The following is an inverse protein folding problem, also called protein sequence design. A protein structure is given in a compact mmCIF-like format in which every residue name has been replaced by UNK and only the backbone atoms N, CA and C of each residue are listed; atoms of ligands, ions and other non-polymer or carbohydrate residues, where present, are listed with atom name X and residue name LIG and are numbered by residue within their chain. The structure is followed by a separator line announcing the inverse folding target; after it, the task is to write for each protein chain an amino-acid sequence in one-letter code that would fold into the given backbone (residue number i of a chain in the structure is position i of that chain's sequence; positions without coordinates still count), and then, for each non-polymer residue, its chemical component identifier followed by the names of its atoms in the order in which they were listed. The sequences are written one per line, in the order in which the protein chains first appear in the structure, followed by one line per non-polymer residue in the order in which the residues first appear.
data_IF_829964601716
#
_entry.id   IF_829964601716
#
_cell.length_a   1.000
_cell.length_b   1.000
_cell.length_c   1.000
_cell.angle_alpha   90.00
_cell.angle_beta   90.00
_cell.angle_gamma   90.00
#
_symmetry.space_group_name_H-M   'P 1'
#
loop_
_entity.id
_entity.type
_entity.pdbx_description
1 polymer ?
#
# COMPACT_ATOMS: atom_id res chain seq x y z
N UNK A 1 -1.07 90.32 38.11
CA UNK A 1 -0.12 89.57 37.70
C UNK A 1 0.42 87.66 37.96
N UNK A 2 -0.29 87.06 37.15
CA UNK A 2 -0.58 86.03 37.40
C UNK A 2 0.39 85.22 35.99
N UNK A 3 1.70 84.70 35.83
CA UNK A 3 2.76 84.79 34.90
C UNK A 3 1.54 82.85 34.99
N UNK A 4 0.81 82.18 33.72
CA UNK A 4 0.62 81.45 33.23
C UNK A 4 1.35 80.38 32.72
N UNK A 5 2.23 79.96 32.88
CA UNK A 5 3.39 78.92 32.75
C UNK A 5 2.81 77.47 32.08
N UNK A 6 2.62 77.55 30.81
CA UNK A 6 2.72 76.22 30.29
C UNK A 6 3.16 75.51 30.21
N UNK A 7 2.96 74.34 30.30
CA UNK A 7 3.88 72.61 30.36
C UNK A 7 3.91 72.28 28.79
N UNK A 8 4.64 72.09 27.90
CA UNK A 8 4.95 71.18 27.23
C UNK A 8 4.44 69.85 26.89
N UNK A 9 3.63 69.68 26.13
CA UNK A 9 3.44 68.05 25.39
C UNK A 9 4.25 68.08 25.02
N UNK A 10 4.89 66.80 25.63
CA UNK A 10 5.73 65.76 24.21
C UNK A 10 4.88 64.61 23.90
N UNK A 11 4.71 64.91 22.82
CA UNK A 11 3.97 63.65 21.86
C UNK A 11 4.28 62.13 22.22
N UNK A 12 4.10 61.37 22.65
CA UNK A 12 4.46 59.75 22.78
C UNK A 12 4.24 59.75 21.78
N UNK A 13 5.05 59.40 20.76
CA UNK A 13 5.56 58.38 19.76
C UNK A 13 5.66 57.06 19.46
N UNK A 14 3.97 56.25 19.55
CA UNK A 14 4.30 55.08 18.63
C UNK A 14 5.40 54.16 19.44
N UNK A 15 5.07 53.31 20.43
CA UNK A 15 5.31 52.21 20.59
C UNK A 15 4.80 50.55 19.76
N UNK A 16 3.98 51.15 18.70
CA UNK A 16 4.05 49.86 17.39
C UNK A 16 4.85 50.11 16.72
N UNK A 17 6.06 50.77 15.92
CA UNK A 17 6.71 50.35 15.13
C UNK A 17 8.22 49.40 15.64
N UNK A 18 7.87 48.97 17.30
CA UNK A 18 8.93 48.07 17.43
C UNK A 18 8.36 47.01 17.73
N UNK A 19 7.30 46.80 17.47
CA UNK A 19 6.32 45.35 17.92
C UNK A 19 6.34 45.00 16.44
N UNK A 20 5.96 45.73 15.38
CA UNK A 20 6.26 45.28 13.77
C UNK A 20 7.23 44.88 13.22
N UNK A 21 8.56 45.83 13.87
CA UNK A 21 9.66 45.43 13.75
C UNK A 21 10.29 43.86 14.16
N UNK A 22 10.09 43.61 15.58
CA UNK A 22 9.93 42.38 16.04
C UNK A 22 9.19 41.21 15.33
N UNK A 23 8.04 41.58 14.81
CA UNK A 23 7.26 40.58 14.45
C UNK A 23 8.08 40.12 13.15
N UNK A 24 8.74 41.73 12.36
CA UNK A 24 8.92 41.16 10.94
C UNK A 24 10.02 40.42 11.11
N UNK A 25 10.97 40.23 11.82
CA UNK A 25 12.42 39.92 12.23
C UNK A 25 12.05 38.05 12.52
N UNK A 26 11.00 37.85 13.27
CA UNK A 26 10.12 36.74 14.49
C UNK A 26 10.05 35.99 12.68
N UNK A 27 9.09 36.70 11.85
CA UNK A 27 9.04 36.35 10.47
C UNK A 27 9.50 35.45 9.38
N UNK A 28 10.92 36.69 9.51
CA UNK A 28 12.07 36.20 8.78
C UNK A 28 12.87 35.22 8.97
N UNK A 29 13.19 35.26 10.25
CA UNK A 29 13.92 33.96 10.69
C UNK A 29 13.12 32.75 10.71
N UNK A 30 11.95 32.65 10.77
CA UNK A 30 11.01 31.22 10.67
C UNK A 30 11.21 31.09 8.96
N UNK A 31 11.25 32.06 8.38
CA UNK A 31 11.08 31.58 6.86
C UNK A 31 12.64 31.14 6.30
N UNK A 32 13.30 32.05 6.96
CA UNK A 32 14.91 31.37 7.25
C UNK A 32 15.38 29.93 7.41
N UNK A 33 14.61 29.78 8.51
CA UNK A 33 14.79 28.12 9.03
C UNK A 33 13.96 27.33 8.28
N UNK A 34 12.67 27.31 7.67
CA UNK A 34 12.01 26.53 6.52
C UNK A 34 12.67 26.28 5.38
N UNK A 35 13.82 27.48 4.50
CA UNK A 35 14.51 27.95 3.55
C UNK A 35 15.36 26.32 3.54
N UNK A 36 15.92 26.88 4.69
CA UNK A 36 16.69 26.11 5.23
C UNK A 36 16.61 24.25 5.75
N UNK A 37 15.49 24.35 5.96
CA UNK A 37 15.03 23.16 6.22
C UNK A 37 14.53 22.46 4.81
N UNK A 38 14.25 23.05 3.97
CA UNK A 38 13.86 22.39 2.53
C UNK A 38 14.79 22.28 1.70
N UNK A 39 15.71 23.08 2.26
CA UNK A 39 17.10 22.48 1.34
C UNK A 39 18.27 21.45 1.48
N UNK A 40 18.08 21.08 2.94
CA UNK A 40 18.50 20.04 3.47
C UNK A 40 17.86 18.71 2.76
N UNK A 41 16.45 18.88 3.12
CA UNK A 41 15.96 17.84 2.59
C UNK A 41 16.32 17.25 1.57
N UNK A 42 16.26 18.40 0.00
CA UNK A 42 16.09 17.78 -0.52
C UNK A 42 17.76 17.15 -1.43
N UNK A 43 18.81 17.53 -0.05
CA UNK A 43 20.12 16.55 -1.01
C UNK A 43 20.33 15.52 -0.01
N UNK A 44 19.32 15.38 0.62
CA UNK A 44 19.81 13.55 1.15
C UNK A 44 19.18 12.24 0.07
N UNK A 45 18.20 12.67 -0.74
CA UNK A 45 18.08 11.71 -1.85
C UNK A 45 18.85 11.20 -2.73
N UNK A 46 19.78 12.03 -3.35
CA UNK A 46 20.71 12.01 -4.32
C UNK A 46 22.54 11.66 -3.60
N UNK A 47 22.43 12.16 -2.37
CA UNK A 47 23.67 11.32 -1.66
C UNK A 47 23.45 9.97 -1.47
N UNK A 48 22.26 9.37 -1.04
CA UNK A 48 21.84 8.34 -0.08
C UNK A 48 22.43 7.14 -1.46
N UNK A 49 21.95 7.66 -2.70
CA UNK A 49 22.69 6.51 -3.83
C UNK A 49 24.07 6.78 -4.42
N UNK A 50 24.43 7.79 -4.42
CA UNK A 50 25.81 7.73 -4.56
C UNK A 50 27.06 7.21 -3.33
N UNK A 51 26.29 7.04 -2.29
CA UNK A 51 26.82 6.02 -1.64
C UNK A 51 26.57 4.94 -1.23
N UNK A 52 25.75 4.75 -1.68
CA UNK A 52 25.40 3.28 -1.64
C UNK A 52 25.88 2.42 -2.65
N UNK A 53 26.57 3.65 -3.99
CA UNK A 53 27.52 2.86 -5.32
C UNK A 53 28.54 2.65 -4.70
N UNK A 54 28.75 3.85 -4.12
CA UNK A 54 30.17 3.50 -3.82
C UNK A 54 30.68 2.77 -2.59
N UNK A 55 29.85 2.62 -1.60
CA UNK A 55 30.21 1.65 -0.52
C UNK A 55 29.93 0.08 -1.29
N UNK A 56 29.08 -0.53 -2.48
CA UNK A 56 29.15 -1.07 -3.13
C UNK A 56 30.39 -1.82 -4.11
N UNK A 57 31.05 -0.34 -4.33
CA UNK A 57 32.29 -0.89 -5.06
C UNK A 57 33.56 -1.10 -4.24
N UNK A 58 33.28 -0.08 -2.76
CA UNK A 58 34.70 0.00 -2.15
C UNK A 58 34.56 -2.00 -1.10
N UNK A 59 33.34 -2.46 -1.09
CA UNK A 59 33.33 -3.59 -0.81
C UNK A 59 33.08 -4.65 -1.48
N UNK A 60 33.42 -5.11 -3.15
CA UNK A 60 33.50 -5.91 -4.09
C UNK A 60 34.77 -6.46 -3.98
N UNK A 61 35.79 -5.56 -3.04
CA UNK A 61 37.39 -5.68 -3.30
C UNK A 61 37.31 -6.47 -1.57
N UNK A 62 36.85 -6.99 -0.51
CA UNK A 62 36.82 -7.67 0.19
C UNK A 62 36.75 -8.73 0.88
N UNK A 63 35.72 -9.05 0.12
CA UNK A 63 34.77 -10.74 0.55
C UNK A 63 35.18 -11.30 -0.56
N UNK A 64 35.73 -12.56 0.48
CA UNK A 64 36.28 -13.86 -0.21
C UNK A 64 35.16 -14.38 -1.65
N UNK A 65 35.10 -15.08 -2.67
CA UNK A 65 34.93 -15.55 -3.59
C UNK A 65 33.97 -16.85 -3.45
N UNK A 66 33.12 -17.02 -1.87
CA UNK A 66 32.47 -17.74 -1.98
C UNK A 66 31.44 -17.69 -0.71
N UNK A 67 30.55 -17.36 -1.13
CA UNK A 67 28.98 -17.68 -0.85
C UNK A 67 27.99 -17.00 -1.11
N UNK A 68 27.96 -15.87 -1.35
CA UNK A 68 26.52 -14.55 -1.60
C UNK A 68 26.54 -13.82 -2.82
N UNK A 69 27.68 -14.44 -3.89
CA UNK A 69 27.28 -14.00 -5.45
C UNK A 69 25.85 -14.78 -5.84
N UNK A 70 25.92 -15.94 -5.56
CA UNK A 70 24.25 -16.68 -6.29
C UNK A 70 22.99 -15.88 -5.48
N UNK A 71 22.92 -15.24 -4.45
CA UNK A 71 22.39 -14.53 -3.55
C UNK A 71 22.01 -13.29 -4.41
N UNK A 72 23.20 -12.55 -4.20
CA UNK A 72 23.05 -11.49 -5.00
C UNK A 72 22.40 -10.87 -6.10
N UNK A 73 23.22 -12.43 -7.71
CA UNK A 73 22.56 -12.28 -8.73
C UNK A 73 21.58 -12.97 -8.76
N UNK A 74 20.78 -13.91 -7.63
CA UNK A 74 19.70 -13.87 -7.68
C UNK A 74 18.28 -13.19 -7.47
N UNK A 75 18.72 -11.95 -6.70
CA UNK A 75 18.11 -10.80 -6.55
C UNK A 75 18.12 -9.58 -7.40
N UNK A 76 19.10 -9.23 -8.39
CA UNK A 76 19.19 -8.82 -9.18
C UNK A 76 18.60 -9.37 -10.36
N UNK A 77 18.46 -10.56 -10.70
CA UNK A 77 17.65 -11.39 -11.70
C UNK A 77 16.34 -11.15 -11.27
N UNK A 78 16.20 -10.94 -10.34
CA UNK A 78 14.51 -11.18 -9.78
C UNK A 78 13.85 -9.56 -10.03
N UNK A 79 14.45 -8.67 -9.89
CA UNK A 79 14.57 -7.31 -10.25
C UNK A 79 14.63 -6.76 -12.18
N UNK A 80 15.38 -8.10 -12.63
CA UNK A 80 15.11 -7.39 -14.03
C UNK A 80 13.81 -7.98 -14.20
N UNK A 81 13.44 -9.29 -14.03
CA UNK A 81 12.32 -10.47 -14.63
C UNK A 81 11.31 -9.49 -14.33
N UNK A 82 10.64 -8.59 -12.49
CA UNK A 82 9.96 -7.63 -12.70
C UNK A 82 10.07 -6.40 -13.39
N UNK A 83 10.89 -5.93 -14.10
CA UNK A 83 11.07 -4.74 -15.04
C UNK A 83 10.34 -5.08 -16.20
N UNK A 84 10.54 -6.59 -16.76
CA UNK A 84 10.58 -6.93 -18.12
C UNK A 84 9.09 -7.05 -17.77
N UNK A 85 8.44 -7.70 -16.49
CA UNK A 85 6.79 -7.89 -16.42
C UNK A 85 5.92 -6.28 -16.48
N UNK A 86 6.82 -5.65 -15.85
CA UNK A 86 5.93 -3.93 -15.96
C UNK A 86 5.86 -3.05 -16.74
N UNK A 87 6.63 -3.33 -18.44
CA UNK A 87 7.09 -3.28 -19.06
C UNK A 87 6.31 -4.11 -20.47
N UNK A 88 6.03 -5.56 -19.74
CA UNK A 88 4.60 -5.67 -20.73
C UNK A 88 3.52 -5.49 -20.15
N UNK A 89 3.33 -5.70 -19.29
CA UNK A 89 2.38 -4.54 -18.34
C UNK A 89 1.51 -3.44 -19.04
N UNK A 90 2.66 -2.33 -19.44
CA UNK A 90 2.25 -1.06 -19.78
C UNK A 90 2.15 -1.45 -21.34
N UNK A 91 2.66 -2.40 -22.33
CA UNK A 91 2.37 -2.21 -23.34
C UNK A 91 1.12 -3.03 -23.97
N UNK A 92 1.04 -3.85 -22.76
CA UNK A 92 -0.57 -4.50 -22.89
C UNK A 92 -2.12 -3.43 -23.12
N UNK A 93 -1.66 -2.85 -21.91
CA UNK A 93 -2.50 -1.27 -21.67
C UNK A 93 -2.74 -0.61 -22.26
N UNK A 94 -1.65 0.41 -22.83
CA UNK A 94 -1.17 0.96 -23.70
C UNK A 94 -1.62 0.84 -25.06
N UNK A 95 -1.58 -0.21 -25.83
CA UNK A 95 -2.12 -0.50 -26.69
C UNK A 95 -3.66 -0.69 -27.01
N UNK A 96 -4.29 -1.00 -25.90
CA UNK A 96 -5.43 -1.09 -25.67
C UNK A 96 -6.33 -0.30 -25.47
N UNK A 97 -5.95 1.03 -25.07
CA UNK A 97 -6.42 2.09 -24.18
C UNK A 97 -5.72 2.95 -24.37
N UNK A 98 -6.54 4.26 -25.04
CA UNK A 98 -5.84 5.26 -25.04
C UNK A 98 -5.64 6.38 -23.35
N UNK A 99 -6.64 5.82 -22.44
CA UNK A 99 -6.62 7.16 -21.59
C UNK A 99 -6.35 5.96 -20.53
N UNK A 100 -5.22 6.16 -20.04
CA UNK A 100 -4.61 5.33 -19.01
C UNK A 100 -3.07 6.15 -18.45
N UNK A 101 -3.57 6.11 -16.65
CA UNK A 101 -1.91 6.78 -16.07
C UNK A 101 -1.12 5.35 -15.71
N UNK A 102 0.26 5.18 -15.87
CA UNK A 102 0.81 4.20 -15.67
C UNK A 102 1.95 4.67 -14.69
N UNK A 103 1.99 4.99 -13.51
CA UNK A 103 3.04 5.09 -12.41
C UNK A 103 3.91 3.65 -11.70
N UNK A 104 5.14 3.52 -12.49
CA UNK A 104 6.20 2.60 -11.46
C UNK A 104 6.53 3.24 -10.92
N UNK A 105 6.11 2.16 -9.24
CA UNK A 105 5.97 2.84 -8.08
C UNK A 105 7.61 2.30 -7.31
N UNK A 106 7.92 0.98 -8.25
CA UNK A 106 8.77 0.59 -7.50
C UNK A 106 9.70 -0.49 -8.51
N UNK A 107 10.72 0.45 -9.05
CA UNK A 107 11.01 -0.70 -10.42
C UNK A 107 11.29 -2.28 -9.83
N UNK A 108 10.44 -3.04 -10.79
CA UNK A 108 10.88 -4.64 -10.90
C UNK A 108 9.77 -4.92 -9.72
N UNK A 109 8.70 -4.15 -8.81
CA UNK A 109 8.15 -4.65 -7.69
C UNK A 109 6.92 -4.02 -7.38
N UNK A 110 6.60 -3.42 -8.11
CA UNK A 110 5.28 -2.76 -7.68
C UNK A 110 4.77 -1.66 -8.62
N UNK A 111 3.67 -1.76 -9.28
CA UNK A 111 3.38 -0.74 -10.10
C UNK A 111 2.08 -0.39 -10.50
N UNK A 112 1.38 0.94 -10.67
CA UNK A 112 0.00 1.47 -10.44
C UNK A 112 -0.58 1.70 -11.46
N UNK A 113 -1.91 0.93 -12.34
CA UNK A 113 -2.49 1.51 -13.63
C UNK A 113 -3.49 2.50 -12.92
N UNK A 114 -4.42 3.52 -13.42
CA UNK A 114 -5.34 4.22 -13.11
C UNK A 114 -5.97 4.03 -14.40
N UNK A 115 -7.45 3.82 -14.60
CA UNK A 115 -8.19 4.08 -15.84
C UNK A 115 -9.76 3.79 -15.44
N UNK A 116 -10.05 4.98 -16.26
CA UNK A 116 -11.88 5.08 -15.93
C UNK A 116 -12.47 4.09 -16.31
N UNK A 117 -13.63 3.59 -15.39
CA UNK A 117 -13.95 2.24 -15.28
C UNK A 117 -14.72 1.65 -16.30
N UNK A 118 -15.28 3.09 -17.45
CA UNK A 118 -16.20 3.10 -18.52
C UNK A 118 -15.13 2.48 -19.65
N UNK A 119 -13.65 2.55 -19.30
CA UNK A 119 -12.54 1.94 -20.26
C UNK A 119 -12.52 0.39 -20.41
N UNK A 120 -13.40 -0.06 -19.20
CA UNK A 120 -13.15 -1.35 -19.10
C UNK A 120 -15.04 -2.04 -19.06
N UNK A 121 -15.72 -1.32 -18.65
CA UNK A 121 -17.56 -1.79 -18.45
C UNK A 121 -18.26 -0.68 -19.25
N UNK A 122 -19.62 -1.48 -19.61
CA UNK A 122 -20.33 -0.12 -20.62
C UNK A 122 -20.55 0.55 -19.38
N UNK A 123 -21.13 2.23 -19.46
CA UNK A 123 -21.48 3.02 -18.76
C UNK A 123 -23.04 2.78 -17.82
N UNK A 124 -22.51 3.09 -16.25
CA UNK A 124 -23.79 2.28 -15.39
C UNK A 124 -24.26 0.73 -15.66
N UNK A 125 -22.78 0.00 -15.87
CA UNK A 125 -23.43 -1.36 -15.98
C UNK A 125 -22.02 -2.18 -15.44
N UNK A 126 -22.22 -3.29 -15.38
CA UNK A 126 -21.19 -4.66 -15.01
C UNK A 126 -20.94 -5.33 -15.98
N UNK A 127 -21.25 -4.97 -17.19
CA UNK A 127 -20.78 -5.88 -18.10
C UNK A 127 -19.26 -5.06 -18.90
N UNK A 128 -18.28 -7.03 -18.94
CA UNK A 128 -17.44 -6.12 -20.00
C UNK A 128 -17.60 -5.71 -20.71
N UNK A 129 -17.01 -4.87 -21.72
CA UNK A 129 -17.19 -4.57 -23.08
C UNK A 129 -16.15 -5.94 -23.83
N UNK A 130 -17.30 -6.27 -25.01
CA UNK A 130 -16.13 -7.70 -25.55
C UNK A 130 -15.36 -7.44 -26.08
N UNK A 131 -15.20 -6.17 -26.35
CA UNK A 131 -13.57 -5.17 -26.96
C UNK A 131 -12.62 -5.49 -26.41
N UNK A 132 -12.79 -5.31 -24.80
CA UNK A 132 -11.92 -5.92 -23.90
C UNK A 132 -11.40 -7.02 -24.05
N UNK A 133 -12.08 -8.33 -24.02
CA UNK A 133 -11.54 -9.83 -23.81
C UNK A 133 -10.24 -9.71 -24.30
N UNK A 134 -9.69 -9.57 -25.72
CA UNK A 134 -8.41 -9.49 -25.80
C UNK A 134 -7.20 -9.24 -24.88
N UNK A 135 -7.47 -7.88 -24.42
CA UNK A 135 -6.82 -7.30 -23.02
C UNK A 135 -6.64 -8.26 -22.01
N UNK A 136 -7.76 -9.16 -21.32
CA UNK A 136 -8.10 -9.82 -20.06
C UNK A 136 -7.18 -11.37 -20.27
N UNK A 137 -7.28 -11.67 -21.76
CA UNK A 137 -6.58 -12.63 -22.50
C UNK A 137 -4.95 -12.63 -22.11
N UNK A 138 -4.64 -11.72 -22.75
CA UNK A 138 -3.51 -11.15 -22.52
C UNK A 138 -2.47 -11.16 -21.50
N UNK A 139 -3.43 -10.29 -20.40
CA UNK A 139 -3.20 -9.80 -18.63
C UNK A 139 -2.99 -11.37 -18.20
N UNK A 140 -4.09 -12.51 -18.28
CA UNK A 140 -4.00 -13.69 -18.00
C UNK A 140 -2.44 -14.69 -18.76
N UNK A 141 -2.38 -14.51 -19.77
CA UNK A 141 -0.99 -15.11 -20.05
C UNK A 141 0.16 -14.66 -19.24
N UNK A 142 0.21 -13.33 -18.83
CA UNK A 142 1.36 -12.65 -19.05
C UNK A 142 1.49 -13.13 -16.67
N UNK A 143 0.01 -12.73 -16.42
CA UNK A 143 0.20 -13.21 -15.02
C UNK A 143 0.32 -14.92 -14.89
N UNK A 144 0.30 -15.49 -15.68
CA UNK A 144 0.31 -16.85 -15.71
C UNK A 144 2.13 -17.45 -16.04
N UNK A 145 2.63 -16.42 -16.40
CA UNK A 145 3.71 -16.80 -17.18
C UNK A 145 4.89 -16.62 -16.08
N UNK A 146 4.75 -17.13 -14.98
CA UNK A 146 5.78 -16.23 -13.93
C UNK A 146 6.44 -17.44 -14.09
N UNK A 147 7.73 -16.93 -13.88
CA UNK A 147 9.20 -17.45 -13.71
C UNK A 147 9.27 -18.55 -12.50
N UNK A 148 10.11 -19.70 -11.48
CA UNK A 148 10.37 -20.11 -10.65
C UNK A 148 10.22 -19.36 -9.38
N UNK A 149 9.66 -19.58 -8.78
CA UNK A 149 10.39 -18.50 -7.09
C UNK A 149 9.54 -17.14 -7.25
N UNK A 150 8.93 -16.37 -8.36
CA UNK A 150 7.88 -15.49 -8.75
C UNK A 150 6.76 -15.65 -8.29
N UNK A 151 5.89 -14.35 -7.83
CA UNK A 151 4.63 -14.13 -8.35
C UNK A 151 4.13 -13.36 -8.62
N UNK A 152 3.87 -12.87 -9.71
CA UNK A 152 2.68 -11.79 -10.24
C UNK A 152 1.24 -11.73 -10.15
N UNK A 153 1.03 -10.83 -9.04
CA UNK A 153 -0.31 -10.72 -8.61
C UNK A 153 -0.72 -9.21 -8.87
N UNK A 154 -2.31 -8.82 -9.23
CA UNK A 154 -2.68 -7.91 -9.54
C UNK A 154 -4.18 -7.83 -8.41
N UNK A 155 -4.27 -6.61 -8.48
CA UNK A 155 -5.27 -5.90 -7.48
C UNK A 155 -6.06 -4.99 -8.06
N UNK A 156 -7.24 -5.21 -8.19
CA UNK A 156 -8.05 -4.58 -9.34
C UNK A 156 -9.37 -3.88 -8.13
N UNK A 157 -8.91 -2.93 -7.87
CA UNK A 157 -9.88 -1.72 -7.04
C UNK A 157 -10.54 -0.83 -7.83
N UNK A 158 -11.91 -0.75 -7.28
CA UNK A 158 -13.16 0.23 -8.06
C UNK A 158 -13.22 1.25 -6.78
N UNK A 159 -12.81 2.44 -7.22
CA UNK A 159 -13.57 3.54 -6.54
C UNK A 159 -14.67 3.41 -6.17
N UNK A 160 -15.22 4.36 -4.82
CA UNK A 160 -16.53 3.50 -3.89
C UNK A 160 -16.42 5.08 -3.67
N UNK A 161 -18.31 5.53 -3.24
CA UNK A 161 -18.45 6.48 -2.48
C UNK A 161 -18.59 6.10 -1.33
N UNK A 162 -18.67 5.08 -0.92
CA UNK A 162 -18.58 4.13 0.49
C UNK A 162 -17.29 4.73 1.43
N UNK A 163 -17.85 5.20 2.70
CA UNK A 163 -16.47 5.34 3.61
C UNK A 163 -16.47 4.88 4.52
N UNK A 164 -14.82 3.92 4.91
CA UNK A 164 -15.31 3.08 6.26
C UNK A 164 -16.10 3.34 7.33
N UNK A 165 -16.28 4.56 7.58
CA UNK A 165 -17.17 4.96 9.01
C UNK A 165 -18.40 4.80 8.62
N UNK A 166 -18.81 4.90 7.53
CA UNK A 166 -20.53 4.34 7.32
C UNK A 166 -20.98 2.77 7.36
N UNK A 167 -21.78 2.59 7.85
CA UNK A 167 -22.32 1.12 7.35
C UNK A 167 -22.44 0.46 6.39
N UNK A 168 -21.55 -0.83 6.33
CA UNK A 168 -21.96 -1.48 4.89
C UNK A 168 -22.92 -1.23 3.92
N UNK A 169 -23.23 -1.18 2.82
CA UNK A 169 -24.12 -1.33 2.23
C UNK A 169 -25.05 -2.35 2.32
N UNK A 170 -25.92 -2.34 2.81
CA UNK A 170 -27.36 -3.50 2.89
C UNK A 170 -27.00 -4.69 1.35
N UNK A 171 -26.90 -3.23 0.28
CA UNK A 171 -27.45 -3.80 -1.00
C UNK A 171 -25.99 -4.00 -1.66
N UNK A 172 -25.83 -4.74 -2.76
CA UNK A 172 -24.51 -4.83 -3.81
C UNK A 172 -24.61 -3.91 -4.55
N UNK A 173 -24.01 -2.65 -4.13
CA UNK A 173 -23.53 -1.82 -5.04
C UNK A 173 -22.82 -1.33 -6.67
N UNK A 174 -23.20 -1.13 -7.54
CA UNK A 174 -22.60 -0.73 -8.96
C UNK A 174 -20.97 -1.41 -8.74
N UNK A 175 -20.06 -0.85 -7.73
CA UNK A 175 -18.77 -1.02 -7.46
C UNK A 175 -18.42 -2.61 -7.59
N UNK A 176 -19.10 -2.85 -6.56
CA UNK A 176 -19.19 -4.27 -5.67
C UNK A 176 -19.57 -5.42 -7.43
N UNK A 177 -20.36 -5.04 -7.70
CA UNK A 177 -20.76 -6.18 -9.00
C UNK A 177 -19.86 -5.90 -10.34
N UNK A 178 -18.94 -4.82 -10.29
CA UNK A 178 -18.12 -4.67 -11.11
C UNK A 178 -16.76 -5.20 -10.67
N UNK A 179 -16.52 -5.02 -9.63
CA UNK A 179 -15.56 -6.03 -9.07
C UNK A 179 -15.31 -7.12 -9.02
N UNK A 180 -16.76 -8.11 -8.98
CA UNK A 180 -17.04 -9.15 -8.81
C UNK A 180 -16.96 -9.90 -10.19
N UNK A 181 -17.54 -9.02 -10.91
CA UNK A 181 -17.56 -9.27 -12.35
C UNK A 181 -15.99 -9.35 -13.42
N UNK A 182 -15.35 -8.64 -12.85
CA UNK A 182 -14.05 -8.82 -13.29
C UNK A 182 -13.35 -9.93 -12.88
N UNK A 183 -13.20 -9.90 -11.12
CA UNK A 183 -12.93 -11.33 -10.90
C UNK A 183 -13.59 -12.29 -11.89
N UNK A 184 -14.48 -12.90 -12.02
CA UNK A 184 -15.26 -13.98 -12.63
C UNK A 184 -14.78 -14.30 -14.26
N UNK A 185 -14.59 -12.73 -14.40
CA UNK A 185 -13.79 -12.58 -15.92
C UNK A 185 -12.87 -13.26 -15.92
N UNK A 186 -12.16 -12.70 -14.97
CA UNK A 186 -9.99 -13.02 -15.12
C UNK A 186 -10.36 -14.86 -14.86
N UNK A 187 -10.84 -15.24 -13.58
CA UNK A 187 -10.79 -16.69 -13.72
C UNK A 187 -11.51 -17.63 -14.57
N UNK A 188 -12.71 -17.23 -15.41
CA UNK A 188 -12.93 -17.96 -16.07
C UNK A 188 -12.10 -18.01 -17.50
N UNK A 189 -11.18 -16.79 -17.15
CA UNK A 189 -10.08 -17.16 -18.28
C UNK A 189 -9.11 -18.05 -18.06
N UNK A 190 -8.38 -18.41 -16.89
CA UNK A 190 -7.84 -19.46 -16.52
C UNK A 190 -6.66 -18.63 -15.35
N UNK A 191 -6.77 -17.52 -15.08
CA UNK A 191 -5.70 -16.55 -13.96
C UNK A 191 -5.85 -17.53 -13.18
N UNK A 192 -4.73 -17.59 -12.25
CA UNK A 192 -4.40 -18.19 -10.98
C UNK A 192 -4.85 -18.05 -9.97
N UNK A 193 -5.39 -18.16 -8.83
CA UNK A 193 -6.31 -17.94 -8.20
C UNK A 193 -5.83 -16.82 -6.97
N UNK A 194 -4.59 -17.41 -7.26
CA UNK A 194 -3.52 -16.67 -5.74
C UNK A 194 -3.11 -15.72 -6.26
N UNK A 195 -3.12 -14.93 -8.22
CA UNK A 195 -2.42 -14.32 -8.18
C UNK A 195 -3.94 -12.90 -8.68
N UNK A 196 -4.83 -12.89 -8.50
CA UNK A 196 -5.44 -12.10 -8.58
C UNK A 196 -6.73 -11.20 -7.07
N UNK A 197 -6.39 -10.93 -6.79
CA UNK A 197 -7.78 -9.82 -5.39
C UNK A 197 -8.44 -8.52 -6.34
N UNK A 198 -9.58 -8.58 -5.53
CA UNK A 198 -10.36 -7.51 -6.21
C UNK A 198 -10.86 -6.61 -4.73
N UNK A 199 -11.09 -5.33 -4.65
CA UNK A 199 -11.28 -4.28 -3.51
C UNK A 199 -12.10 -3.33 -3.78
N UNK A 200 -12.66 -2.64 -3.02
CA UNK A 200 -12.97 -0.87 -3.43
C UNK A 200 -12.48 -0.46 -2.64
N UNK A 201 -12.38 1.30 -2.95
CA UNK A 201 -11.49 2.22 -1.97
C UNK A 201 -12.04 3.80 -1.96
N UNK A 202 -12.43 4.33 -0.92
CA UNK A 202 -12.85 5.20 -0.77
C UNK A 202 -12.46 6.35 -2.18
N UNK A 203 -13.61 7.06 -2.88
CA UNK A 203 -13.40 7.69 -4.39
C UNK A 203 -14.08 7.94 -5.43
N UNK A 204 -13.59 8.27 -6.37
CA UNK A 204 -14.29 8.62 -7.52
C UNK A 204 -14.91 7.23 -8.04
N UNK A 205 -16.47 7.00 -8.14
CA UNK A 205 -16.77 5.35 -9.05
C UNK A 205 -16.57 5.43 -9.97
N UNK A 206 -16.01 6.14 -11.12
CA UNK A 206 -15.73 5.93 -12.49
C UNK A 206 -13.99 5.75 -12.67
N UNK A 207 -13.26 5.41 -11.25
CA UNK A 207 -12.14 4.94 -11.43
C UNK A 207 -11.51 3.82 -10.84
N UNK A 208 -11.00 3.43 -12.10
CA UNK A 208 -10.07 1.79 -11.29
C UNK A 208 -8.77 2.38 -11.09
N UNK A 209 -8.21 1.37 -10.18
CA UNK A 209 -6.95 1.44 -9.61
C UNK A 209 -6.63 0.17 -10.29
N UNK A 210 -5.55 -0.37 -10.75
CA UNK A 210 -4.60 -1.85 -10.56
C UNK A 210 -3.43 -1.51 -10.41
N UNK A 211 -3.37 -2.33 -9.00
CA UNK A 211 -1.82 -2.36 -8.66
C UNK A 211 -1.59 -3.68 -9.44
N UNK A 212 0.10 -4.06 -9.79
CA UNK A 212 0.26 -5.19 -9.93
C UNK A 212 1.68 -4.85 -9.14
N UNK A 213 2.55 -6.66 -8.44
CA UNK A 213 3.12 -6.87 -7.21
C UNK A 213 3.98 -7.84 -8.30
N UNK A 214 5.21 -8.02 -7.91
CA UNK A 214 6.40 -8.98 -8.01
C UNK A 214 6.60 -9.02 -6.72
N UNK A 215 6.09 -10.19 -6.43
CA UNK A 215 6.47 -10.93 -4.73
C UNK A 215 7.84 -12.20 -4.93
N UNK A 216 8.72 -12.22 -4.06
CA UNK A 216 9.36 -13.17 -3.63
C UNK A 216 8.37 -13.84 -2.48
N UNK A 217 7.81 -15.37 -3.02
CA UNK A 217 7.34 -15.95 -1.95
C UNK A 217 8.41 -16.65 -0.87
N UNK A 218 9.29 -16.55 -0.81
CA UNK A 218 10.51 -17.23 0.39
C UNK A 218 10.45 -15.91 1.09
N UNK A 219 10.69 -14.46 0.54
CA UNK A 219 10.78 -13.67 1.56
C UNK A 219 9.26 -12.78 1.94
N UNK A 220 8.71 -13.23 1.26
CA UNK A 220 7.09 -13.31 2.22
C UNK A 220 7.34 -14.20 3.81
N UNK A 221 7.64 -15.63 3.07
CA UNK A 221 7.41 -16.57 4.59
C UNK A 221 8.65 -15.96 5.97
N UNK A 222 9.43 -15.44 5.11
CA UNK A 222 10.63 -15.05 6.46
C UNK A 222 10.45 -13.94 7.30
N UNK A 223 9.57 -12.92 6.51
CA UNK A 223 9.08 -12.04 7.49
C UNK A 223 7.38 -11.99 8.11
N UNK A 224 6.81 -12.84 7.38
CA UNK A 224 5.69 -13.33 8.61
C UNK A 224 6.16 -14.69 9.64
N UNK A 225 7.52 -15.23 9.30
CA UNK A 225 8.08 -16.25 10.41
C UNK A 225 8.58 -15.47 11.48
N UNK A 226 9.13 -15.07 10.85
CA UNK A 226 10.24 -13.81 12.63
C UNK A 226 9.28 -12.78 12.97
N UNK A 227 7.76 -12.58 12.62
CA UNK A 227 7.29 -11.80 13.46
C UNK A 227 6.69 -12.89 14.31
N UNK A 228 6.51 -14.35 14.14
CA UNK A 228 5.84 -15.39 15.54
C UNK A 228 6.73 -15.84 15.75
N UNK A 229 8.13 -15.83 15.89
CA UNK A 229 8.98 -15.93 16.68
C UNK A 229 9.53 -14.45 17.66
N UNK A 230 8.97 -13.58 16.79
CA UNK A 230 9.28 -12.22 17.95
C UNK A 230 8.42 -12.19 18.95
N UNK A 231 7.00 -13.08 19.76
CA UNK A 231 5.84 -13.09 20.38
C UNK A 231 4.76 -11.95 20.58
N UNK A 232 4.58 -11.38 19.21
CA UNK A 232 3.16 -10.82 19.40
C UNK A 232 2.23 -11.98 19.01
N UNK A 233 1.99 -12.64 20.48
CA UNK A 233 0.91 -13.10 20.59
C UNK A 233 -0.41 -11.85 20.65
N UNK A 234 -0.68 -12.14 19.20
CA UNK A 234 -2.38 -11.54 19.46
C UNK A 234 -3.31 -12.21 19.71
N UNK A 235 -4.15 -12.08 21.08
CA UNK A 235 -5.09 -12.35 21.78
C UNK A 235 -5.19 -13.58 22.11
N UNK A 236 -4.85 -13.90 23.34
CA UNK A 236 -5.23 -14.88 24.25
C UNK A 236 -5.80 -13.80 25.64
N UNK A 237 -6.45 -13.12 25.34
CA UNK A 237 -7.24 -12.50 26.66
C UNK A 237 -8.28 -13.59 26.89
N UNK A 238 -8.64 -13.99 28.70
CA UNK A 238 -9.63 -14.47 29.04
C UNK A 238 -10.34 -15.53 27.92
N UNK A 239 -9.87 -16.55 28.50
CA UNK A 239 -10.61 -17.43 29.36
C UNK A 239 -10.79 -17.57 31.11
N UNK A 240 -11.90 -17.49 31.58
CA UNK A 240 -12.10 -17.69 33.01
C UNK A 240 -11.02 -18.87 33.47
N UNK A 241 -10.66 -19.22 34.79
CA UNK A 241 -10.65 -20.45 35.16
C UNK A 241 -11.00 -21.32 36.05
N UNK A 242 -11.57 -22.10 35.12
CA UNK A 242 -12.76 -23.14 35.61
C UNK A 242 -12.15 -24.29 36.92
N UNK A 243 -13.12 -23.57 37.97
CA UNK A 243 -12.81 -23.62 39.18
C UNK A 243 -12.87 -25.23 39.30
N UNK A 244 -11.74 -26.13 39.70
CA UNK A 244 -11.94 -27.44 39.67
C UNK A 244 -13.12 -27.83 41.51
N UNK A 245 -14.44 -28.64 41.40
CA UNK A 245 -15.29 -28.89 42.01
C UNK A 245 -14.33 -30.26 42.12
N UNK A 246 -14.29 -30.50 43.51
CA UNK A 246 -13.67 -31.80 44.01
C UNK A 246 -15.51 -32.24 44.83
N UNK A 247 -16.06 -33.40 44.11
CA UNK A 247 -17.19 -34.01 44.83
C UNK A 247 -17.23 -35.24 45.07
N UNK A 248 -16.78 -36.16 45.29
CA UNK A 248 -16.71 -37.49 46.05
C UNK A 248 -18.26 -38.16 45.88
N UNK A 249 -17.86 -39.54 45.28
CA UNK A 249 -18.78 -40.72 45.26
C UNK A 249 -19.58 -40.84 46.67
N UNK A 250 -20.54 -41.80 46.69
CA UNK A 250 -19.93 -43.23 46.79
C UNK A 250 -21.07 -44.27 45.95
N UNK A 251 -20.47 -45.55 45.38
CA UNK A 251 -21.10 -46.48 45.27
C UNK A 251 -22.57 -46.93 45.29
N UNK A 252 -23.20 -48.17 44.82
CA UNK A 252 -24.07 -48.98 45.34
C UNK A 252 -25.68 -49.00 44.22
N UNK A 253 -25.37 -50.08 43.28
CA UNK A 253 -25.97 -51.40 43.26
C UNK A 253 -27.04 -51.71 42.44
N UNK A 254 -26.70 -52.73 41.92
CA UNK A 254 -27.47 -54.14 41.92
C UNK A 254 -28.32 -53.89 41.07
N UNK A 255 -28.80 -54.60 39.51
CA UNK A 255 -30.12 -55.37 39.09
C UNK A 255 -29.84 -55.14 37.77
N UNK A 256 -30.20 -56.13 36.98
CA UNK A 256 -30.29 -56.74 35.87
C UNK A 256 -31.92 -57.44 36.72
N UNK A 257 -32.75 -57.75 35.61
CA UNK A 257 -33.27 -58.48 34.49
C UNK A 257 -34.32 -58.45 33.73
N UNK A 258 -33.99 -58.94 32.27
CA UNK A 258 -34.44 -59.69 31.46
C UNK A 258 -36.23 -59.08 30.95
N UNK A 259 -36.11 -59.01 29.93
CA UNK A 259 -37.78 -59.41 29.26
C UNK A 259 -38.03 -58.95 28.14
N UNK A 260 -38.31 -59.25 27.05
CA UNK A 260 -39.61 -59.94 25.85
C UNK A 260 -39.31 -58.34 24.95
#
# INVERSE_FOLDING_TARGET
MQDNEAIPHEPHEGSGGSTLSLFLGLYLLVLSFFILLVTISTREELKSQAVMDSLTSTFRSILPPSTDLTAFSAKEGTVLVGQRFQEQITKIFTMSMRVIKVEIVQPGRLMRLVLPADALFFTGDTEIRPARFPLLDRLVATLSGRPPGLRFDMEFIVGSAYTPDNDLPLRQTLEMARAGAFARAMLARGVPPDSISVGLKPGSREDVVIWFYVRDPEETRLRFGAANETGLRFGAANEPPVRGGEGKGPALGGGRPDGS
#
